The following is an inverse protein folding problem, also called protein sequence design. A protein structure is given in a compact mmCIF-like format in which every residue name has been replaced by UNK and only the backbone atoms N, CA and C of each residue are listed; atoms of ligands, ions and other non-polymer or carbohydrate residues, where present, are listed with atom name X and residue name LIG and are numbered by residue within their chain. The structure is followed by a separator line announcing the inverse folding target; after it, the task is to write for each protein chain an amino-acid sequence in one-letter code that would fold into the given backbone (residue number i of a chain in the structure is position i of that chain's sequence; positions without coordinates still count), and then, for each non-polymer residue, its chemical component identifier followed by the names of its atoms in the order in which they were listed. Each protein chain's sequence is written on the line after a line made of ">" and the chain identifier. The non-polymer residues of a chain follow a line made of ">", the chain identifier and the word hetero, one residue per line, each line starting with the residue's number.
data_IF_998602089293
#
_entry.id   IF_998602089293
#
_cell.length_a   1.000
_cell.length_b   1.000
_cell.length_c   1.000
_cell.angle_alpha   90.00
_cell.angle_beta   90.00
_cell.angle_gamma   90.00
#
_symmetry.space_group_name_H-M   'P 1'
#
loop_
_entity.id
_entity.type
_entity.pdbx_description
1 polymer ?
#
# COMPACT_ATOMS: atom_id res chain seq x y z
N UNK A 1 35.00 0.98 10.01
CA UNK A 1 33.86 2.25 9.98
C UNK A 1 33.26 2.89 9.09
N UNK A 2 34.33 2.91 8.12
CA UNK A 2 33.89 3.80 6.81
C UNK A 2 32.88 2.88 6.23
N UNK A 3 32.21 1.36 6.03
CA UNK A 3 31.12 0.80 5.34
C UNK A 3 29.72 1.39 6.17
N UNK A 4 29.81 1.75 7.54
CA UNK A 4 28.76 2.15 8.50
C UNK A 4 28.57 3.49 7.64
N UNK A 5 29.56 4.41 7.55
CA UNK A 5 29.10 6.14 7.16
C UNK A 5 29.06 5.89 5.64
N UNK A 6 29.31 4.84 4.76
CA UNK A 6 28.77 5.12 3.93
C UNK A 6 27.44 4.66 3.49
N UNK A 7 27.26 3.79 4.51
CA UNK A 7 25.61 3.02 4.49
C UNK A 7 25.04 4.58 4.88
N UNK A 8 25.19 4.87 5.56
CA UNK A 8 24.38 6.09 6.59
C UNK A 8 24.58 7.57 5.70
N UNK A 9 25.26 7.78 4.82
CA UNK A 9 25.22 8.42 4.02
C UNK A 9 23.99 8.28 2.47
N UNK A 10 24.25 6.80 2.11
CA UNK A 10 23.54 6.38 1.14
C UNK A 10 22.00 6.80 1.83
N UNK A 11 21.93 6.38 2.96
CA UNK A 11 20.04 6.33 3.52
C UNK A 11 19.89 7.56 3.66
N UNK A 12 20.93 8.78 4.43
CA UNK A 12 20.39 9.73 3.82
C UNK A 12 20.49 10.62 2.31
N UNK A 13 20.68 10.53 1.70
CA UNK A 13 20.75 10.96 0.38
C UNK A 13 19.29 10.39 -0.18
N UNK A 14 18.99 9.23 -0.10
CA UNK A 14 17.94 8.50 -0.45
C UNK A 14 16.20 9.11 0.23
N UNK A 15 16.82 10.28 1.45
CA UNK A 15 15.95 10.68 1.97
C UNK A 15 15.07 12.13 0.51
N UNK A 16 16.37 12.63 -0.12
CA UNK A 16 15.56 14.01 -0.96
C UNK A 16 14.90 12.89 -1.75
N UNK A 17 14.59 11.97 -2.91
CA UNK A 17 13.89 11.53 -3.64
C UNK A 17 12.70 11.04 -3.08
N UNK A 18 12.66 10.52 -1.87
CA UNK A 18 11.33 10.21 -1.21
C UNK A 18 10.62 11.24 -0.69
N UNK A 19 10.94 12.74 -0.07
CA UNK A 19 10.48 13.40 0.31
C UNK A 19 9.50 14.26 -0.84
N UNK A 20 10.46 14.22 -2.27
CA UNK A 20 10.16 14.66 -3.11
C UNK A 20 8.78 13.88 -4.29
N UNK A 21 8.67 12.86 -3.17
CA UNK A 21 8.24 11.91 -4.18
C UNK A 21 6.59 11.94 -3.41
N UNK A 22 6.81 11.84 -1.75
CA UNK A 22 6.07 11.99 -0.40
C UNK A 22 5.00 13.37 -1.28
N UNK A 23 5.61 14.38 -1.27
CA UNK A 23 4.94 15.64 -1.99
C UNK A 23 4.10 15.79 -3.02
N UNK A 24 4.46 14.47 -3.81
CA UNK A 24 3.70 14.46 -5.47
C UNK A 24 2.97 12.91 -5.04
N UNK A 25 2.36 12.46 -3.97
CA UNK A 25 1.51 11.56 -3.06
C UNK A 25 1.80 9.82 -3.54
N UNK A 26 3.21 10.09 -3.99
CA UNK A 26 3.96 8.71 -3.69
C UNK A 26 4.03 8.31 -1.99
N UNK A 27 4.19 7.09 -1.69
CA UNK A 27 4.72 6.29 -0.50
C UNK A 27 6.16 6.82 -0.06
N UNK A 28 6.47 7.55 0.53
CA UNK A 28 8.07 8.09 1.50
C UNK A 28 8.64 6.42 1.45
N UNK A 29 8.21 5.28 1.96
CA UNK A 29 9.05 4.48 2.38
C UNK A 29 10.03 3.32 1.07
N UNK A 30 8.67 3.43 0.32
CA UNK A 30 8.67 2.51 -1.02
C UNK A 30 10.12 3.59 -1.77
N UNK A 31 9.86 4.58 -1.91
CA UNK A 31 11.02 5.90 -2.38
C UNK A 31 12.17 5.92 -1.81
N UNK A 32 11.86 6.20 -0.45
CA UNK A 32 13.61 5.94 0.27
C UNK A 32 13.95 4.74 -0.30
N UNK A 33 13.53 3.90 0.00
CA UNK A 33 14.24 2.39 0.21
C UNK A 33 14.56 2.28 -1.77
N UNK A 34 13.87 2.79 -2.78
CA UNK A 34 14.56 2.78 -4.03
C UNK A 34 15.37 3.81 -4.23
N UNK A 35 15.32 5.00 -3.24
CA UNK A 35 16.52 6.19 -3.85
C UNK A 35 17.73 5.35 -2.97
N UNK A 36 17.90 5.13 -1.64
CA UNK A 36 19.12 4.20 -1.18
C UNK A 36 19.34 2.82 -1.85
N UNK A 37 18.79 2.36 -2.96
CA UNK A 37 19.53 1.64 -3.83
C UNK A 37 19.59 2.39 -5.46
N UNK A 38 19.50 3.10 -5.49
CA UNK A 38 19.45 3.48 -6.97
C UNK A 38 19.00 5.10 -7.05
N UNK A 39 19.85 5.84 -6.27
CA UNK A 39 20.08 7.08 -5.95
C UNK A 39 19.78 7.77 -7.10
N UNK A 40 20.45 8.11 -7.95
CA UNK A 40 20.58 8.74 -9.53
C UNK A 40 19.15 8.61 -10.24
N UNK A 41 18.68 7.01 -10.32
CA UNK A 41 17.67 6.90 -10.90
C UNK A 41 16.20 7.57 -9.96
N UNK A 42 16.41 7.14 -9.01
CA UNK A 42 15.31 7.77 -7.98
C UNK A 42 14.99 9.13 -7.98
N UNK A 43 16.30 9.80 -8.25
CA UNK A 43 15.89 11.18 -8.06
C UNK A 43 14.99 11.15 -9.76
N UNK A 44 15.85 11.18 -10.74
CA UNK A 44 15.09 11.38 -11.65
C UNK A 44 13.75 11.20 -11.64
N UNK A 45 13.55 10.04 -11.37
CA UNK A 45 11.81 9.43 -11.79
C UNK A 45 11.14 10.57 -10.75
N UNK A 46 11.53 11.02 -9.63
CA UNK A 46 10.89 11.43 -8.56
C UNK A 46 10.45 12.87 -9.13
N UNK A 47 11.90 13.56 -10.03
CA UNK A 47 11.54 15.12 -10.44
C UNK A 47 10.46 15.12 -11.56
N UNK A 48 10.29 13.99 -12.79
CA UNK A 48 9.85 13.64 -13.75
C UNK A 48 8.17 13.30 -13.42
N UNK A 49 8.11 12.83 -12.21
CA UNK A 49 6.48 12.67 -11.69
C UNK A 49 5.75 13.50 -11.23
N UNK A 50 4.36 13.14 -11.97
CA UNK A 50 3.51 14.36 -11.90
C UNK A 50 2.61 13.77 -10.41
N UNK A 51 2.05 14.85 -9.72
CA UNK A 51 1.23 14.78 -8.79
C UNK A 51 0.68 14.06 -8.78
N UNK A 52 -0.02 13.11 -7.64
CA UNK A 52 -1.27 12.24 -7.91
C UNK A 52 -2.27 13.36 -7.15
N UNK A 53 -3.52 13.10 -8.28
CA UNK A 53 -4.00 13.60 -7.29
C UNK A 53 -5.52 13.24 -5.96
N UNK A 54 -5.37 14.31 -5.24
CA UNK A 54 -5.95 13.52 -3.43
C UNK A 54 -7.16 12.94 -3.61
N UNK A 55 -8.28 12.94 -4.88
CA UNK A 55 -9.11 12.46 -5.31
C UNK A 55 -9.29 10.82 -5.56
N UNK A 56 -8.25 10.89 -6.89
CA UNK A 56 -7.92 9.91 -7.55
C UNK A 56 -7.25 8.43 -5.50
N UNK A 57 -6.35 9.02 -4.88
CA UNK A 57 -5.93 8.39 -3.68
C UNK A 57 -7.00 7.48 -2.59
N UNK A 58 -8.59 8.91 -2.43
CA UNK A 58 -9.59 8.47 -1.69
C UNK A 58 -10.76 7.59 -2.69
N UNK A 59 -10.45 7.77 -3.83
CA UNK A 59 -11.48 6.43 -4.47
C UNK A 59 -11.01 5.23 -5.16
N UNK A 60 -9.48 5.33 -4.86
CA UNK A 60 -8.43 3.56 -4.39
C UNK A 60 -9.01 3.15 -3.56
N UNK A 61 -9.06 3.72 -2.23
CA UNK A 61 -9.42 3.07 -1.40
C UNK A 61 -10.49 2.79 -0.67
N UNK A 62 -11.35 3.42 -1.68
CA UNK A 62 -13.28 3.46 -1.06
C UNK A 62 -13.14 2.23 -2.36
N UNK A 63 -13.28 1.86 -3.04
CA UNK A 63 -13.34 1.14 -4.42
C UNK A 63 -12.64 -0.59 -3.15
N UNK A 64 -11.73 -0.82 -3.04
CA UNK A 64 -10.95 -1.72 -1.76
C UNK A 64 -11.77 -1.45 -1.04
N UNK A 65 -12.14 -1.04 -0.14
CA UNK A 65 -13.05 -1.34 0.68
C UNK A 65 -14.54 -1.71 0.32
N UNK A 66 -15.47 -0.98 -0.92
CA UNK A 66 -16.43 -1.60 -1.70
C UNK A 66 -16.15 -3.46 -1.82
N UNK A 67 -14.75 -3.23 -2.51
CA UNK A 67 -15.11 -4.91 -3.05
C UNK A 67 -14.73 -6.10 -1.90
N UNK A 68 -14.03 -5.62 -0.89
CA UNK A 68 -13.97 -6.31 0.83
C UNK A 68 -15.12 -6.36 1.60
N UNK A 69 -15.98 -5.08 1.42
CA UNK A 69 -17.45 -5.89 1.65
C UNK A 69 -18.31 -6.60 0.54
N UNK A 70 -18.30 -6.40 -0.67
CA UNK A 70 -18.92 -7.08 -1.47
C UNK A 70 -18.32 -8.43 -1.39
N UNK A 71 -17.07 -8.97 -0.88
CA UNK A 71 -16.83 -10.00 -0.65
C UNK A 71 -17.33 -10.89 0.83
N UNK A 72 -17.80 -10.04 1.19
CA UNK A 72 -18.58 -10.75 2.26
C UNK A 72 -20.24 -10.61 2.17
N UNK A 73 -20.63 -12.15 3.18
CA UNK A 73 -22.14 -11.71 3.73
C UNK A 73 -22.47 -12.43 4.62
N UNK A 74 -23.16 -12.21 5.28
CA UNK A 74 -23.74 -12.83 6.99
C UNK A 74 -24.34 -14.31 6.70
N UNK A 75 -23.61 -15.38 7.55
CA UNK A 75 -24.34 -16.12 7.84
C UNK A 75 -25.72 -16.44 8.39
N UNK A 76 -26.99 -16.73 7.31
CA UNK A 76 -28.20 -17.13 8.19
C UNK A 76 -28.96 -17.63 8.86
N UNK A 77 -27.89 -18.61 9.56
CA UNK A 77 -27.88 -19.19 10.79
C UNK A 77 -27.73 -18.68 11.89
N UNK A 78 -26.46 -18.31 11.85
CA UNK A 78 -26.02 -17.44 12.91
C UNK A 78 -25.46 -16.04 12.70
N UNK A 79 -25.60 -15.59 11.88
CA UNK A 79 -25.16 -13.86 11.57
C UNK A 79 -23.73 -13.28 11.66
N UNK A 80 -23.03 -14.56 11.87
CA UNK A 80 -21.47 -13.95 11.78
C UNK A 80 -20.78 -13.42 10.10
N UNK A 81 -20.25 -12.53 10.30
CA UNK A 81 -19.42 -12.51 8.35
C UNK A 81 -18.81 -13.50 8.16
N UNK A 82 -19.22 -13.64 7.15
CA UNK A 82 -18.45 -14.94 6.13
C UNK A 82 -17.94 -14.54 4.71
N UNK A 83 -17.63 -15.18 3.81
CA UNK A 83 -17.41 -14.90 2.67
C UNK A 83 -18.37 -15.52 2.13
N UNK A 84 -18.37 -14.14 0.97
CA UNK A 84 -19.91 -14.51 0.10
C UNK A 84 -19.80 -15.60 -0.79
N UNK A 85 -18.71 -16.85 -1.07
CA UNK A 85 -18.05 -17.57 -1.77
C UNK A 85 -18.49 -18.96 -0.33
N UNK A 86 -19.02 -18.72 0.87
CA UNK A 86 -18.77 -19.57 1.48
C UNK A 86 -19.76 -20.73 1.47
N UNK A 87 -19.43 -21.91 1.01
CA UNK A 87 -20.05 -23.26 1.08
C UNK A 87 -20.56 -23.73 1.99
N UNK A 88 -19.64 -23.16 3.29
CA UNK A 88 -19.84 -23.84 5.15
C UNK A 88 -19.60 -22.72 6.02
N UNK A 89 -20.04 -22.91 6.73
CA UNK A 89 -19.94 -21.80 7.60
C UNK A 89 -19.11 -22.46 8.92
N UNK A 90 -17.37 -21.25 8.82
CA UNK A 90 -16.85 -21.59 9.64
C UNK A 90 -16.60 -21.17 11.29
N UNK A 91 -18.14 -20.91 11.69
CA UNK A 91 -18.50 -20.43 13.43
C UNK A 91 -19.76 -21.44 13.39
N UNK A 92 -20.78 -21.85 12.84
CA UNK A 92 -22.13 -22.73 13.02
C UNK A 92 -21.58 -23.96 12.80
N UNK A 93 -21.11 -23.98 11.45
CA UNK A 93 -20.69 -25.36 10.81
C UNK A 93 -22.24 -25.31 9.86
N UNK A 94 -22.64 -24.66 9.57
CA UNK A 94 -24.19 -24.93 9.05
C UNK A 94 -23.34 -25.05 7.04
N UNK A 95 -23.96 -25.81 6.12
CA UNK A 95 -23.66 -25.69 5.17
C UNK A 95 -25.08 -24.43 4.66
N UNK A 96 -23.92 -24.20 3.46
CA UNK A 96 -24.29 -22.81 3.15
C UNK A 96 -24.49 -22.65 0.80
N UNK A 97 -24.33 -24.46 0.80
CA UNK A 97 -24.10 -24.12 -0.86
C UNK A 97 -25.46 -23.27 -1.46
#
# INVERSE_FOLDING_TARGET
>A
MDFIALLVLFAAFGLIPAFIAEQKGRSFGLWWFYGFMLFIVALIHSLCLNAIPKEKTAEVLELEEKARLAEMKNCPFCAEPIKREAIKCKHCGSDLS
#
